data_IF_008129602695
#
_entry.id   IF_008129602695
#
_cell.length_a   1.000
_cell.length_b   1.000
_cell.length_c   1.000
_cell.angle_alpha   90.00
_cell.angle_beta   90.00
_cell.angle_gamma   90.00
#
_symmetry.space_group_name_H-M   'P 1'
#
loop_
_entity.id
_entity.type
_entity.pdbx_description
1 polymer ?
#
# COMPACT_ATOMS: atom_id res chain seq x y z
N UNK A 1 -50.21 35.44 -4.62
CA UNK A 1 -49.81 35.91 -3.15
C UNK A 1 -48.55 35.61 -3.03
N UNK A 2 -47.32 36.93 -2.71
CA UNK A 2 -45.98 36.73 -2.98
C UNK A 2 -45.96 36.59 -1.28
N UNK A 3 -44.45 36.13 -0.86
CA UNK A 3 -43.80 36.41 0.11
C UNK A 3 -42.62 36.35 -0.55
N UNK A 4 -41.78 37.26 -0.76
CA UNK A 4 -40.94 38.10 0.38
C UNK A 4 -40.06 37.16 1.19
N UNK A 5 -38.54 37.42 0.46
CA UNK A 5 -37.54 37.05 1.47
C UNK A 5 -36.98 38.03 2.76
N UNK A 6 -36.55 38.19 3.63
CA UNK A 6 -35.86 38.81 4.65
C UNK A 6 -34.47 39.51 3.72
N UNK A 7 -34.22 40.35 3.84
CA UNK A 7 -33.06 41.39 3.74
C UNK A 7 -32.41 40.93 4.66
N UNK A 8 -30.89 40.32 5.34
CA UNK A 8 -30.21 40.68 6.30
C UNK A 8 -28.76 42.02 5.67
N UNK A 9 -28.65 42.88 6.63
CA UNK A 9 -27.51 43.88 5.89
C UNK A 9 -26.40 43.69 6.63
N UNK A 10 -25.31 44.40 5.73
CA UNK A 10 -24.11 44.63 6.32
C UNK A 10 -23.84 45.10 7.87
N UNK A 11 -22.39 46.08 7.48
CA UNK A 11 -22.24 46.63 8.85
C UNK A 11 -21.40 45.66 10.19
N UNK A 12 -20.34 45.24 10.87
CA UNK A 12 -19.09 46.88 10.96
C UNK A 12 -18.34 46.13 11.19
N UNK A 13 -17.03 46.89 11.24
CA UNK A 13 -15.57 46.70 11.41
C UNK A 13 -14.90 46.05 12.57
N UNK A 14 -13.86 45.85 12.38
CA UNK A 14 -12.71 45.49 13.85
C UNK A 14 -11.29 45.02 13.46
N UNK A 15 -10.62 46.04 13.05
CA UNK A 15 -9.14 46.02 13.61
C UNK A 15 -8.48 45.30 14.91
N UNK A 16 -7.16 44.39 15.07
CA UNK A 16 -6.60 44.72 15.48
C UNK A 16 -5.21 43.87 15.23
N UNK A 17 -4.10 44.58 15.89
CA UNK A 17 -3.32 44.57 15.30
C UNK A 17 -1.86 43.31 15.67
N UNK A 18 -0.45 43.10 15.54
CA UNK A 18 0.32 42.60 16.19
C UNK A 18 0.42 41.36 15.68
N UNK A 19 1.36 40.36 16.29
CA UNK A 19 2.67 40.41 16.34
C UNK A 19 3.80 39.88 15.40
N UNK A 20 4.96 39.96 14.80
CA UNK A 20 6.02 39.52 14.54
C UNK A 20 6.91 39.34 15.21
N UNK A 21 7.44 37.84 15.31
CA UNK A 21 8.24 37.19 15.84
C UNK A 21 9.24 35.91 14.65
N UNK A 22 10.44 37.13 14.84
CA UNK A 22 11.35 36.53 14.13
C UNK A 22 12.02 35.31 15.00
N UNK A 23 12.82 34.28 14.31
CA UNK A 23 13.87 33.31 15.37
C UNK A 23 15.06 32.93 14.02
N UNK A 24 15.81 32.82 14.07
CA UNK A 24 17.62 33.29 13.96
C UNK A 24 18.21 32.01 13.09
N UNK A 25 18.38 32.68 12.17
CA UNK A 25 19.28 31.78 11.32
C UNK A 25 20.58 31.13 11.77
N UNK A 26 21.14 30.18 11.57
CA UNK A 26 22.05 29.35 11.90
C UNK A 26 23.38 29.51 10.80
N UNK A 27 24.48 29.35 11.24
CA UNK A 27 25.47 29.88 10.12
C UNK A 27 26.32 28.76 10.77
N UNK A 28 27.25 28.20 9.54
CA UNK A 28 28.79 27.46 10.29
C UNK A 28 27.97 25.90 10.41
N UNK A 29 29.07 24.84 10.25
CA UNK A 29 30.62 24.93 9.48
C UNK A 29 31.01 24.27 8.63
N UNK A 30 31.67 24.67 7.41
CA UNK A 30 32.66 23.82 6.44
C UNK A 30 33.82 23.20 7.36
N UNK A 31 33.91 22.21 6.69
CA UNK A 31 35.18 21.43 6.98
C UNK A 31 34.91 20.25 6.20
N UNK A 32 36.47 20.69 5.61
CA UNK A 32 37.33 19.58 4.26
C UNK A 32 37.57 18.35 5.11
N UNK A 33 37.71 17.33 4.68
CA UNK A 33 39.04 15.59 4.88
C UNK A 33 38.95 15.57 3.55
N UNK A 34 40.44 15.66 3.19
CA UNK A 34 41.12 15.39 2.02
C UNK A 34 41.96 13.49 3.02
N UNK A 35 41.23 12.93 2.21
CA UNK A 35 42.09 11.30 2.82
C UNK A 35 42.75 10.15 1.66
N UNK A 36 43.04 9.68 0.87
CA UNK A 36 43.47 8.65 0.52
C UNK A 36 43.81 7.68 -0.91
N UNK A 37 45.00 8.50 -1.59
CA UNK A 37 45.70 8.03 -2.77
C UNK A 37 46.09 6.38 -2.08
N UNK A 38 45.96 5.24 -2.62
CA UNK A 38 46.32 4.35 -2.51
C UNK A 38 46.51 3.71 -3.64
N UNK A 39 47.88 3.46 -4.80
CA UNK A 39 48.19 3.51 -5.95
C UNK A 39 48.97 2.04 -5.85
N UNK A 40 47.95 1.19 -5.39
CA UNK A 40 48.78 -0.27 -5.58
C UNK A 40 49.24 -0.91 -7.34
N UNK A 41 50.53 -0.48 -7.61
CA UNK A 41 50.92 -1.04 -8.51
C UNK A 41 51.11 -2.64 -8.59
N UNK A 42 51.07 -3.45 -9.49
CA UNK A 42 51.33 -4.79 -10.02
C UNK A 42 51.48 -4.62 -11.35
N UNK A 43 53.27 -4.86 -11.65
CA UNK A 43 53.01 -5.13 -12.94
C UNK A 43 53.62 -6.72 -13.05
N UNK A 44 53.00 -7.21 -14.03
CA UNK A 44 53.03 -8.67 -14.33
C UNK A 44 53.37 -8.41 -16.14
N UNK A 45 54.46 -8.78 -16.34
CA UNK A 45 55.33 -9.48 -18.04
C UNK A 45 53.97 -9.95 -18.86
N UNK A 46 53.85 -9.58 -20.33
CA UNK A 46 53.03 -10.51 -20.68
C UNK A 46 54.48 -10.75 -22.03
N UNK A 47 54.50 -11.83 -22.30
CA UNK A 47 55.84 -12.98 -22.85
C UNK A 47 55.19 -12.38 -24.86
N UNK A 48 56.02 -12.38 -25.73
CA UNK A 48 55.88 -11.66 -26.67
C UNK A 48 55.43 -13.14 -27.88
N UNK A 49 54.65 -13.33 -28.42
CA UNK A 49 53.80 -14.11 -29.65
C UNK A 49 53.41 -13.81 -30.84
N UNK A 50 54.11 -14.54 -31.56
CA UNK A 50 54.32 -13.59 -33.49
C UNK A 50 52.94 -14.16 -33.52
N UNK A 51 52.76 -12.66 -34.75
CA UNK A 51 52.24 -13.23 -36.47
C UNK A 51 50.57 -13.35 -36.53
N UNK A 52 49.90 -12.88 -36.93
CA UNK A 52 49.24 -13.05 -38.06
C UNK A 52 48.35 -11.73 -38.88
N UNK A 53 49.17 -11.92 -40.15
CA UNK A 53 48.63 -11.09 -41.13
C UNK A 53 46.87 -10.56 -41.21
N UNK A 54 46.21 -9.50 -41.49
CA UNK A 54 45.53 -9.27 -42.40
C UNK A 54 43.88 -9.41 -42.37
N UNK A 55 43.12 -8.47 -42.76
CA UNK A 55 42.24 -8.33 -43.54
C UNK A 55 41.57 -6.51 -43.23
N UNK A 56 41.81 -5.85 -44.38
CA UNK A 56 41.30 -4.83 -44.32
C UNK A 56 39.80 -4.63 -44.89
N UNK A 57 39.20 -4.56 -43.95
CA UNK A 57 37.94 -4.33 -43.68
C UNK A 57 37.28 -2.94 -44.13
N UNK A 58 36.63 -2.66 -45.05
CA UNK A 58 36.17 -1.02 -45.87
C UNK A 58 35.85 0.16 -44.62
N UNK A 59 36.06 1.16 -45.09
CA UNK A 59 35.49 2.36 -44.55
C UNK A 59 34.27 2.66 -44.68
N UNK A 60 33.46 2.27 -43.84
CA UNK A 60 31.80 3.05 -44.64
C UNK A 60 31.76 4.08 -45.02
N UNK A 61 31.20 5.15 -45.79
CA UNK A 61 31.17 6.09 -45.91
C UNK A 61 30.11 6.68 -45.08
N UNK A 62 30.49 8.23 -45.08
CA UNK A 62 29.58 8.98 -44.21
C UNK A 62 28.38 9.40 -45.67
N UNK A 63 27.43 8.74 -45.00
CA UNK A 63 26.06 9.27 -45.42
C UNK A 63 25.89 11.51 -45.21
N UNK A 64 25.65 11.49 -46.29
CA UNK A 64 25.80 13.67 -46.25
C UNK A 64 24.97 13.95 -45.35
N UNK A 65 24.98 15.20 -44.78
CA UNK A 65 24.66 15.67 -43.42
C UNK A 65 23.38 17.12 -44.31
N UNK A 66 22.74 16.62 -45.20
CA UNK A 66 21.88 17.46 -46.06
C UNK A 66 20.09 16.81 -46.07
N UNK A 67 19.40 17.68 -46.08
CA UNK A 67 18.07 17.40 -45.86
C UNK A 67 17.52 17.24 -44.90
N UNK A 68 17.81 18.30 -43.94
CA UNK A 68 17.03 18.68 -42.40
C UNK A 68 16.60 19.94 -42.52
N UNK A 69 16.76 20.66 -43.43
CA UNK A 69 16.19 21.66 -43.45
C UNK A 69 14.90 21.77 -44.31
N UNK A 70 13.77 21.72 -44.30
CA UNK A 70 12.91 22.77 -43.69
C UNK A 70 11.55 22.50 -43.54
N UNK A 71 10.85 22.30 -42.39
CA UNK A 71 9.70 22.06 -42.12
C UNK A 71 9.84 22.23 -40.28
N UNK A 72 10.05 23.63 -40.17
CA UNK A 72 9.28 24.42 -38.64
C UNK A 72 7.75 24.24 -38.66
N UNK A 73 7.37 22.89 -37.73
CA UNK A 73 5.86 23.35 -37.25
C UNK A 73 4.76 24.82 -36.83
N UNK A 74 4.53 24.89 -38.05
CA UNK A 74 3.65 26.16 -38.29
C UNK A 74 2.96 25.84 -36.56
N UNK A 75 3.31 26.73 -35.60
CA UNK A 75 2.50 26.58 -34.16
C UNK A 75 1.10 26.98 -34.47
N UNK A 76 0.05 25.99 -34.08
CA UNK A 76 -1.26 25.93 -34.44
C UNK A 76 -1.73 26.77 -32.90
N UNK A 77 -1.80 28.28 -32.97
CA UNK A 77 -1.93 29.88 -32.29
C UNK A 77 -3.07 29.74 -31.86
N UNK A 78 -4.22 29.43 -33.15
CA UNK A 78 -5.64 28.97 -32.62
C UNK A 78 -6.16 28.29 -31.60
N UNK A 79 -5.16 27.91 -31.67
CA UNK A 79 -5.58 26.32 -30.14
C UNK A 79 -5.68 27.06 -28.83
N UNK A 80 -4.74 28.07 -28.74
CA UNK A 80 -4.65 28.47 -27.47
C UNK A 80 -5.52 29.36 -26.45
N UNK A 81 -6.12 29.66 -27.15
CA UNK A 81 -7.46 30.44 -26.80
C UNK A 81 -8.54 29.43 -25.80
N UNK A 82 -9.08 28.37 -26.88
CA UNK A 82 -9.32 27.49 -26.36
C UNK A 82 -8.71 26.47 -25.38
N UNK A 83 -7.47 26.50 -25.02
CA UNK A 83 -6.70 25.78 -23.36
C UNK A 83 -6.83 26.76 -22.52
N UNK A 84 -6.92 28.03 -23.08
CA UNK A 84 -6.83 28.76 -21.83
C UNK A 84 -8.32 28.98 -21.06
N UNK A 85 -9.65 29.17 -21.66
CA UNK A 85 -10.77 28.86 -21.73
C UNK A 85 -11.13 27.59 -20.31
N UNK A 86 -10.38 26.32 -20.91
CA UNK A 86 -10.39 24.93 -20.01
C UNK A 86 -9.57 25.35 -19.01
N UNK A 87 -8.43 25.86 -18.55
CA UNK A 87 -7.67 26.25 -17.42
C UNK A 87 -8.38 26.80 -16.60
N UNK A 88 -8.68 28.16 -16.98
CA UNK A 88 -10.04 28.95 -16.28
C UNK A 88 -10.76 28.13 -16.08
N UNK A 89 -11.98 27.61 -16.13
CA UNK A 89 -12.48 26.39 -15.73
C UNK A 89 -12.24 25.54 -14.66
N UNK A 90 -11.25 25.16 -15.00
CA UNK A 90 -10.38 23.88 -14.11
C UNK A 90 -10.15 24.81 -12.90
N UNK A 91 -9.42 25.69 -13.25
CA UNK A 91 -9.26 26.80 -11.96
C UNK A 91 -10.24 26.61 -11.19
N UNK A 92 -11.66 27.42 -11.85
CA UNK A 92 -13.22 27.69 -11.03
C UNK A 92 -13.64 26.51 -10.20
N UNK A 93 -13.58 25.79 -10.82
CA UNK A 93 -13.38 23.96 -10.17
C UNK A 93 -12.95 23.92 -9.16
N UNK A 94 -11.55 23.80 -9.25
CA UNK A 94 -10.10 23.94 -8.00
C UNK A 94 -11.15 24.91 -6.74
N UNK A 95 -11.33 26.07 -7.00
CA UNK A 95 -11.92 27.10 -6.20
C UNK A 95 -12.96 26.75 -5.31
N UNK A 96 -14.26 26.63 -5.81
CA UNK A 96 -15.05 25.75 -5.13
C UNK A 96 -15.04 24.30 -4.62
N UNK A 97 -13.73 23.52 -4.83
CA UNK A 97 -13.42 22.60 -4.03
C UNK A 97 -12.37 22.96 -2.30
N UNK A 98 -11.91 23.90 -3.04
CA UNK A 98 -11.07 24.52 -1.78
C UNK A 98 -12.17 25.46 -1.10
N UNK A 99 -12.84 26.05 -1.48
CA UNK A 99 -14.22 26.55 -0.21
C UNK A 99 -15.38 24.93 0.63
N UNK A 100 -15.19 24.36 -0.16
CA UNK A 100 -15.91 23.28 0.15
C UNK A 100 -15.08 22.43 1.53
N UNK A 101 -13.64 22.30 0.85
CA UNK A 101 -12.62 22.13 2.36
C UNK A 101 -12.39 23.24 3.63
N UNK A 102 -12.20 24.43 2.98
CA UNK A 102 -12.76 25.49 4.10
C UNK A 102 -14.01 25.73 4.95
N UNK A 103 -15.06 24.83 4.44
CA UNK A 103 -16.54 24.41 4.89
C UNK A 103 -15.98 23.09 6.23
N UNK A 104 -15.44 22.10 5.56
CA UNK A 104 -15.10 21.22 6.51
C UNK A 104 -14.32 21.26 7.52
N UNK A 105 -13.22 21.95 7.14
CA UNK A 105 -12.41 22.52 8.28
C UNK A 105 -13.32 23.51 9.37
N UNK A 106 -14.25 24.08 9.03
CA UNK A 106 -14.87 24.90 9.92
C UNK A 106 -15.99 23.63 10.63
N UNK A 107 -16.53 22.95 10.04
CA UNK A 107 -17.09 22.23 10.85
C UNK A 107 -16.60 21.36 11.62
N UNK A 108 -15.48 20.56 11.22
CA UNK A 108 -14.30 20.25 12.50
C UNK A 108 -13.83 20.63 13.55
N UNK A 109 -13.50 21.72 13.63
CA UNK A 109 -12.84 23.04 14.74
C UNK A 109 -14.63 23.35 15.88
N UNK A 110 -15.66 22.82 14.91
CA UNK A 110 -17.05 22.94 15.91
C UNK A 110 -17.15 21.44 16.77
N UNK A 111 -16.33 20.22 15.65
CA UNK A 111 -16.95 19.13 16.45
C UNK A 111 -15.85 18.56 17.32
N UNK A 112 -14.94 19.33 17.12
CA UNK A 112 -13.10 19.32 18.12
C UNK A 112 -13.52 20.42 19.34
N UNK A 113 -14.08 21.67 19.21
CA UNK A 113 -15.21 22.63 20.31
C UNK A 113 -16.28 21.74 21.07
N UNK A 114 -16.99 20.71 20.43
CA UNK A 114 -17.68 19.89 21.33
C UNK A 114 -17.58 18.86 22.00
N UNK A 115 -16.54 17.93 21.35
CA UNK A 115 -15.85 17.01 21.80
C UNK A 115 -15.26 17.58 23.38
N UNK A 116 -14.33 18.65 22.85
CA UNK A 116 -14.04 18.76 24.15
C UNK A 116 -14.84 19.76 25.39
N UNK A 117 -16.06 19.90 25.56
CA UNK A 117 -16.86 20.26 26.34
C UNK A 117 -17.72 19.05 26.81
N UNK A 118 -17.42 18.23 26.30
CA UNK A 118 -18.11 16.52 26.83
C UNK A 118 -16.89 15.87 27.80
N UNK A 119 -15.67 15.87 27.36
CA UNK A 119 -14.43 15.52 27.96
C UNK A 119 -14.45 16.26 29.80
N UNK A 120 -14.86 17.81 29.32
CA UNK A 120 -15.57 18.49 30.96
C UNK A 120 -16.56 17.88 31.48
N UNK A 121 -17.23 18.01 30.79
CA UNK A 121 -18.37 17.35 31.62
C UNK A 121 -18.62 15.62 32.06
N UNK A 122 -18.04 15.00 31.46
CA UNK A 122 -17.67 13.83 32.05
C UNK A 122 -16.37 13.76 33.28
N UNK A 123 -15.83 14.98 33.09
CA UNK A 123 -14.80 15.02 33.90
C UNK A 123 -15.52 15.26 35.71
N UNK A 124 -16.45 16.38 34.64
CA UNK A 124 -17.59 17.04 36.70
C UNK A 124 -18.20 15.40 36.90
N UNK A 125 -18.67 15.07 36.29
CA UNK A 125 -19.87 13.64 36.20
C UNK A 125 -18.71 13.00 37.57
N UNK A 126 -17.31 12.43 36.64
CA UNK A 126 -16.49 12.01 37.82
C UNK A 126 -16.31 12.69 38.84
N UNK A 127 -16.01 13.61 39.35
CA UNK A 127 -15.42 14.48 40.49
C UNK A 127 -16.82 13.91 41.65
N UNK A 128 -18.00 14.77 40.81
CA UNK A 128 -19.34 14.43 41.80
C UNK A 128 -19.52 12.95 42.43
N UNK A 129 -19.39 12.23 41.69
CA UNK A 129 -19.38 10.54 41.61
C UNK A 129 -18.33 10.13 42.87
N UNK A 130 -17.25 10.83 42.55
CA UNK A 130 -16.07 10.60 43.68
C UNK A 130 -16.58 11.19 45.45
N UNK A 131 -17.30 12.15 45.22
CA UNK A 131 -17.49 12.59 46.37
C UNK A 131 -18.61 12.19 46.94
N UNK A 132 -19.39 11.24 46.33
CA UNK A 132 -20.51 10.34 47.00
C UNK A 132 -20.55 9.36 47.66
N UNK A 133 -21.40 8.58 48.86
CA UNK A 133 -21.31 7.91 49.45
C UNK A 133 -21.28 6.37 48.25
N UNK A 134 -20.81 5.32 48.41
CA UNK A 134 -20.64 4.26 47.70
C UNK A 134 -22.04 3.51 46.88
N UNK A 135 -23.26 4.17 46.94
CA UNK A 135 -24.07 3.22 45.95
C UNK A 135 -24.55 4.04 44.94
N UNK A 136 -23.74 4.50 43.86
CA UNK A 136 -24.36 5.75 43.04
C UNK A 136 -23.57 5.45 42.20
N UNK A 137 -21.69 4.74 41.80
CA UNK A 137 -20.93 4.76 40.67
C UNK A 137 -21.74 3.85 39.58
N UNK A 138 -22.61 3.43 39.57
CA UNK A 138 -23.44 2.64 38.30
C UNK A 138 -24.24 3.42 37.54
N UNK A 139 -25.00 4.21 38.36
CA UNK A 139 -25.31 5.12 37.29
C UNK A 139 -24.81 6.83 36.60
N UNK A 140 -23.57 6.52 37.07
CA UNK A 140 -22.39 7.42 35.79
C UNK A 140 -22.12 7.18 34.57
N UNK A 141 -21.98 5.54 34.96
CA UNK A 141 -21.40 4.84 33.61
C UNK A 141 -22.65 4.87 32.54
N UNK A 142 -23.47 4.61 32.84
CA UNK A 142 -24.93 5.07 32.02
C UNK A 142 -24.95 6.42 31.49
N UNK A 143 -25.31 7.17 32.02
CA UNK A 143 -24.98 8.55 31.91
C UNK A 143 -24.14 8.84 31.03
N UNK A 144 -22.77 8.58 31.13
CA UNK A 144 -21.72 9.07 30.35
C UNK A 144 -21.94 8.30 28.95
N UNK A 145 -22.32 7.05 28.40
CA UNK A 145 -22.38 6.01 27.37
C UNK A 145 -23.26 7.20 26.32
N UNK A 146 -24.64 7.45 27.45
CA UNK A 146 -26.01 7.94 26.63
C UNK A 146 -25.89 9.29 26.25
N UNK A 147 -24.52 10.01 26.90
CA UNK A 147 -23.90 11.62 26.70
C UNK A 147 -23.60 11.48 25.23
N UNK A 148 -22.20 10.39 25.13
CA UNK A 148 -21.10 10.32 24.06
C UNK A 148 -22.73 9.71 22.80
N UNK A 149 -23.26 8.80 22.82
CA UNK A 149 -24.70 8.11 22.00
C UNK A 149 -25.26 9.50 21.61
N UNK A 150 -26.15 10.33 22.35
CA UNK A 150 -26.46 11.69 21.91
C UNK A 150 -25.85 12.33 20.95
N UNK A 151 -24.59 12.62 21.22
CA UNK A 151 -23.65 13.34 20.50
C UNK A 151 -22.75 12.81 18.89
N UNK A 152 -23.20 11.80 18.86
CA UNK A 152 -22.89 10.52 17.67
C UNK A 152 -24.19 11.29 16.57
N UNK A 153 -25.58 11.11 17.40
CA UNK A 153 -26.52 11.30 16.76
C UNK A 153 -26.81 12.29 15.72
N UNK A 154 -26.39 13.40 17.01
CA UNK A 154 -26.11 15.10 16.59
C UNK A 154 -25.36 15.50 15.78
N UNK A 155 -24.12 14.62 15.44
CA UNK A 155 -23.43 15.04 14.40
C UNK A 155 -23.46 13.98 13.51
N UNK A 156 -24.10 12.63 13.04
CA UNK A 156 -24.73 12.58 11.97
C UNK A 156 -25.90 12.90 11.35
N UNK A 157 -26.72 13.54 12.09
CA UNK A 157 -27.51 14.54 11.63
C UNK A 157 -26.87 15.87 11.29
N UNK A 158 -25.84 16.26 11.44
CA UNK A 158 -25.65 17.76 10.81
C UNK A 158 -24.48 16.88 9.67
N UNK A 159 -24.00 15.77 9.84
CA UNK A 159 -23.16 15.72 8.53
C UNK A 159 -24.35 15.27 7.48
N UNK A 160 -25.57 14.74 7.44
CA UNK A 160 -26.29 14.30 6.94
C UNK A 160 -27.25 14.92 5.98
N UNK A 161 -27.27 15.81 6.78
CA UNK A 161 -28.42 17.49 6.32
C UNK A 161 -27.38 18.10 5.40
N UNK A 162 -26.09 18.67 5.53
CA UNK A 162 -25.31 19.20 4.80
C UNK A 162 -24.63 18.61 4.00
N UNK A 163 -24.10 17.72 3.59
CA UNK A 163 -23.06 16.80 2.82
C UNK A 163 -23.69 16.14 1.82
N UNK A 164 -23.30 16.22 0.37
CA UNK A 164 -23.71 15.34 -0.19
C UNK A 164 -23.33 13.98 -0.23
N UNK A 165 -23.66 13.06 -0.60
CA UNK A 165 -23.54 11.79 -0.06
C UNK A 165 -21.73 10.59 -0.34
N UNK A 166 -21.47 11.56 -1.59
CA UNK A 166 -20.26 11.21 -2.22
C UNK A 166 -19.12 12.17 -0.76
N UNK A 167 -19.09 13.08 -0.60
CA UNK A 167 -18.82 14.28 0.59
C UNK A 167 -18.23 13.42 2.14
N UNK A 168 -19.46 13.04 2.23
CA UNK A 168 -19.76 12.70 3.48
C UNK A 168 -18.72 10.63 3.64
N UNK A 169 -19.01 10.01 2.23
CA UNK A 169 -17.93 8.82 2.34
C UNK A 169 -16.57 9.66 2.69
N UNK A 170 -16.20 11.03 1.86
CA UNK A 170 -14.47 10.74 2.38
C UNK A 170 -14.20 11.09 3.27
N UNK A 171 -15.37 11.76 4.30
CA UNK A 171 -14.89 12.33 5.75
C UNK A 171 -14.88 10.93 6.77
N UNK A 172 -15.58 10.24 6.34
CA UNK A 172 -15.83 8.77 6.82
C UNK A 172 -14.35 8.02 6.75
N UNK A 173 -14.10 8.03 6.03
CA UNK A 173 -12.40 6.98 5.39
C UNK A 173 -11.81 8.59 6.04
N UNK A 174 -11.68 9.38 6.21
CA UNK A 174 -10.53 10.35 6.86
C UNK A 174 -10.55 9.86 8.11
N UNK A 175 -11.86 10.01 8.92
CA UNK A 175 -12.03 9.86 10.36
C UNK A 175 -11.59 8.07 10.80
N UNK A 176 -11.92 7.63 9.32
CA UNK A 176 -11.04 6.16 9.56
C UNK A 176 -9.79 5.93 9.73
N UNK A 177 -9.04 6.93 9.13
CA UNK A 177 -7.50 6.98 8.72
C UNK A 177 -7.11 7.61 10.43
N UNK A 178 -7.71 8.67 10.57
CA UNK A 178 -7.42 9.14 12.08
C UNK A 178 -7.52 8.39 13.39
N UNK A 179 -8.64 7.29 13.44
CA UNK A 179 -9.50 6.47 14.34
C UNK A 179 -8.25 5.59 13.74
N UNK A 180 -7.73 4.89 13.38
CA UNK A 180 -6.36 3.87 12.50
C UNK A 180 -5.42 4.75 13.22
N UNK A 181 -4.65 5.64 13.00
CA UNK A 181 -3.54 6.20 13.22
C UNK A 181 -3.42 6.72 14.74
N UNK A 182 -4.81 6.58 15.66
CA UNK A 182 -4.93 6.65 17.32
C UNK A 182 -4.46 5.08 17.84
N UNK A 183 -5.24 3.92 17.16
CA UNK A 183 -4.91 2.54 17.62
C UNK A 183 -3.10 2.37 17.12
N UNK A 184 -2.69 2.80 16.10
CA UNK A 184 -1.05 2.69 15.64
C UNK A 184 -0.17 3.39 17.04
N UNK A 185 -0.60 4.03 17.49
CA UNK A 185 0.06 4.56 18.86
C UNK A 185 -0.06 3.72 20.20
N UNK A 186 -1.00 2.80 19.97
CA UNK A 186 -0.99 1.62 21.33
C UNK A 186 -0.18 0.24 20.52
N UNK A 187 0.04 -0.19 19.23
CA UNK A 187 0.80 -1.14 18.69
C UNK A 187 2.22 -1.44 18.37
N UNK A 188 2.83 -1.85 19.07
CA UNK A 188 3.89 -2.50 18.45
C UNK A 188 3.73 -3.34 17.01
N UNK A 189 5.10 -2.36 16.41
CA UNK A 189 4.64 -2.64 14.92
C UNK A 189 6.04 -3.63 14.16
N UNK A 190 5.49 -4.35 13.71
CA UNK A 190 6.51 -5.54 13.17
C UNK A 190 6.21 -5.50 11.89
N UNK A 191 7.80 -5.93 11.51
CA UNK A 191 7.98 -6.37 9.93
C UNK A 191 7.98 -7.80 10.01
N UNK A 192 7.90 -8.60 8.17
CA UNK A 192 8.46 -9.67 7.94
C UNK A 192 8.54 -8.93 6.64
N UNK A 193 9.56 -9.87 6.01
CA UNK A 193 10.02 -9.89 4.74
C UNK A 193 9.18 -10.66 3.75
N UNK A 194 9.98 -11.13 2.78
CA UNK A 194 11.44 -11.42 2.23
C UNK A 194 11.76 -10.60 1.52
N UNK A 195 12.92 -10.62 0.96
CA UNK A 195 13.48 -10.11 0.53
C UNK A 195 14.64 -11.28 -0.20
N UNK A 196 15.08 -11.42 -1.62
CA UNK A 196 15.86 -12.40 -2.13
C UNK A 196 17.50 -11.95 -2.72
N UNK A 197 18.00 -12.18 -1.96
CA UNK A 197 19.35 -11.46 -2.08
C UNK A 197 20.40 -13.00 -2.59
N UNK A 198 21.59 -12.12 -3.57
CA UNK A 198 22.51 -12.96 -3.66
C UNK A 198 23.89 -13.19 -2.91
N UNK A 199 24.01 -13.74 -1.72
CA UNK A 199 25.28 -14.18 -1.21
C UNK A 199 26.63 -14.01 -2.68
N UNK A 200 27.90 -13.63 -1.84
CA UNK A 200 28.53 -13.38 -2.41
C UNK A 200 29.63 -14.46 -3.61
N UNK A 201 29.14 -15.69 -2.85
CA UNK A 201 29.06 -17.29 -3.30
C UNK A 201 28.45 -17.33 -4.53
N UNK A 202 27.09 -16.59 -5.08
CA UNK A 202 25.73 -16.85 -5.76
C UNK A 202 24.64 -17.88 -5.68
N UNK A 203 24.96 -17.89 -4.28
CA UNK A 203 23.77 -18.82 -3.73
C UNK A 203 22.74 -18.02 -3.73
N UNK A 204 21.57 -17.96 -3.69
CA UNK A 204 20.27 -17.56 -3.45
C UNK A 204 20.09 -17.34 -2.11
N UNK A 205 20.13 -16.53 -1.41
CA UNK A 205 19.57 -16.20 0.09
C UNK A 205 18.43 -15.07 0.05
N UNK A 206 17.60 -16.01 0.95
CA UNK A 206 16.07 -15.24 1.26
C UNK A 206 16.30 -14.56 2.51
N UNK A 207 16.07 -13.14 2.87
CA UNK A 207 16.59 -12.64 4.12
C UNK A 207 15.06 -12.49 4.71
N UNK A 208 14.71 -13.56 5.78
CA UNK A 208 13.50 -12.87 6.15
C UNK A 208 13.45 -12.20 7.46
N UNK A 209 13.96 -10.35 7.29
CA UNK A 209 13.55 -9.99 8.39
C UNK A 209 12.58 -9.25 9.20
N UNK A 210 12.64 -9.78 10.60
CA UNK A 210 11.79 -9.71 11.02
C UNK A 210 12.02 -8.72 12.30
N UNK A 211 11.12 -7.48 11.66
CA UNK A 211 12.13 -6.14 12.96
C UNK A 211 10.99 -4.79 12.86
N UNK A 212 11.25 -4.69 14.71
CA UNK A 212 10.38 -3.56 14.98
C UNK A 212 10.58 -2.22 14.50
N UNK A 213 9.28 -1.47 13.99
CA UNK A 213 10.17 -0.12 13.40
C UNK A 213 10.84 0.81 14.60
N UNK A 214 11.21 0.26 15.79
CA UNK A 214 11.73 0.91 16.87
C UNK A 214 13.31 0.41 17.10
N UNK A 215 13.68 -0.81 16.07
CA UNK A 215 15.34 -1.25 15.93
C UNK A 215 15.31 -1.94 17.13
N UNK A 216 14.67 -2.21 18.74
CA UNK A 216 14.95 -2.90 19.68
C UNK A 216 13.64 -3.99 20.19
N UNK A 217 14.17 -5.26 20.65
CA UNK A 217 13.31 -5.79 21.36
C UNK A 217 12.18 -6.69 21.13
N UNK A 218 12.35 -8.03 20.32
CA UNK A 218 11.19 -8.72 20.23
C UNK A 218 11.48 -10.13 19.90
N UNK A 219 11.44 -11.02 20.63
CA UNK A 219 11.36 -12.20 20.15
C UNK A 219 10.37 -12.35 19.21
N UNK A 220 10.45 -14.10 18.29
CA UNK A 220 9.86 -14.42 17.48
C UNK A 220 8.39 -15.25 17.76
N UNK A 221 7.42 -13.90 17.86
CA UNK A 221 5.93 -14.88 18.48
C UNK A 221 5.11 -15.53 17.56
N UNK A 222 5.33 -14.98 15.67
CA UNK A 222 3.79 -14.84 15.02
C UNK A 222 3.80 -16.53 14.98
N UNK A 223 4.21 -17.44 15.26
CA UNK A 223 3.69 -18.88 14.58
C UNK A 223 3.92 -19.81 15.83
N UNK A 224 4.26 -19.73 16.92
CA UNK A 224 4.70 -20.15 18.45
C UNK A 224 2.80 -20.39 18.96
N UNK A 225 2.57 -19.64 19.52
CA UNK A 225 0.83 -19.86 19.79
C UNK A 225 -0.24 -20.76 19.62
N UNK A 226 0.01 -20.81 17.94
CA UNK A 226 -1.32 -21.76 17.76
C UNK A 226 -1.26 -23.36 17.80
N UNK A 227 0.04 -23.93 18.29
CA UNK A 227 0.69 -24.87 18.40
C UNK A 227 0.39 -26.22 17.04
N UNK A 228 0.46 -25.25 16.07
CA UNK A 228 0.07 -26.02 14.80
C UNK A 228 0.58 -27.89 14.44
N UNK A 229 -0.36 -28.51 14.29
CA UNK A 229 0.43 -29.51 14.75
C UNK A 229 1.42 -30.24 13.87
N UNK A 230 2.33 -30.91 14.58
CA UNK A 230 3.72 -30.78 13.77
C UNK A 230 4.97 -30.30 14.37
N UNK A 231 4.99 -29.32 15.41
CA UNK A 231 5.40 -28.42 15.64
C UNK A 231 6.01 -28.47 17.28
N UNK A 232 5.86 -29.91 18.14
CA UNK A 232 5.68 -30.05 19.50
C UNK A 232 6.73 -29.69 20.46
N UNK A 233 8.43 -30.03 19.86
CA UNK A 233 9.33 -30.03 20.59
C UNK A 233 10.54 -29.36 19.95
N UNK A 234 10.42 -28.27 19.40
CA UNK A 234 11.83 -27.36 18.67
C UNK A 234 11.20 -25.80 18.72
N UNK A 235 12.19 -24.80 19.39
CA UNK A 235 11.78 -23.20 19.44
C UNK A 235 11.06 -22.91 18.23
N UNK A 236 11.00 -21.28 18.11
CA UNK A 236 10.42 -20.40 16.84
C UNK A 236 11.14 -20.94 15.37
N UNK A 237 12.67 -21.12 15.74
CA UNK A 237 13.63 -20.95 14.43
C UNK A 237 13.22 -22.10 13.89
N UNK A 238 13.29 -23.27 14.53
CA UNK A 238 12.96 -24.72 13.25
C UNK A 238 11.06 -24.46 13.02
N UNK A 239 10.62 -23.97 13.85
CA UNK A 239 9.11 -24.08 12.95
C UNK A 239 9.38 -23.02 11.73
N UNK A 240 9.81 -21.88 11.95
CA UNK A 240 10.07 -21.33 10.52
C UNK A 240 10.79 -22.21 9.62
N UNK A 241 11.76 -22.85 9.95
CA UNK A 241 12.46 -23.32 8.79
C UNK A 241 11.70 -24.98 8.10
N UNK A 242 11.06 -25.29 9.29
CA UNK A 242 9.94 -26.51 8.36
C UNK A 242 9.22 -25.92 7.61
N UNK A 243 7.85 -24.58 8.03
CA UNK A 243 7.25 -23.84 7.15
C UNK A 243 7.97 -23.91 5.78
N UNK A 244 9.04 -23.02 5.58
CA UNK A 244 10.17 -23.06 4.64
C UNK A 244 10.40 -23.49 4.19
N UNK A 245 10.58 -25.14 3.88
CA UNK A 245 10.65 -26.13 3.35
C UNK A 245 9.48 -26.43 2.84
N UNK A 246 8.41 -26.59 3.62
CA UNK A 246 7.38 -27.35 3.04
C UNK A 246 6.48 -25.90 2.03
N UNK A 247 6.72 -25.04 2.00
CA UNK A 247 6.44 -23.51 1.17
C UNK A 247 7.51 -23.89 -0.01
N UNK A 248 8.67 -24.27 -0.01
CA UNK A 248 9.60 -24.52 -0.96
C UNK A 248 9.09 -25.91 -1.69
N UNK A 249 9.21 -26.78 -1.23
CA UNK A 249 8.54 -28.27 -1.78
C UNK A 249 6.71 -28.47 -2.60
N UNK A 250 6.31 -27.55 -1.65
CA UNK A 250 4.89 -26.71 -2.52
C UNK A 250 5.34 -26.15 -3.65
N UNK A 251 6.18 -25.69 -3.90
CA UNK A 251 6.20 -24.35 -4.71
C UNK A 251 7.34 -24.44 -5.57
N UNK A 252 7.92 -26.07 -5.84
CA UNK A 252 9.14 -26.52 -6.47
C UNK A 252 8.88 -26.46 -7.55
N UNK A 253 7.68 -26.33 -8.53
CA UNK A 253 7.64 -25.98 -9.98
C UNK A 253 6.81 -24.79 -10.24
N UNK A 254 7.11 -24.06 -9.89
CA UNK A 254 5.75 -22.91 -10.07
C UNK A 254 6.91 -21.23 -9.19
N UNK A 255 7.38 -21.71 -8.20
CA UNK A 255 8.03 -20.51 -7.40
C UNK A 255 9.32 -19.65 -8.39
N UNK A 256 8.83 -18.16 -8.62
CA UNK A 256 9.82 -17.21 -9.40
C UNK A 256 9.29 -16.21 -9.12
N UNK A 257 10.21 -15.04 -8.76
CA UNK A 257 9.99 -13.87 -7.80
C UNK A 257 8.98 -12.82 -7.87
N UNK A 258 8.32 -13.43 -8.83
CA UNK A 258 6.91 -12.39 -9.59
C UNK A 258 5.73 -13.33 -8.76
N UNK A 259 5.99 -14.72 -9.09
CA UNK A 259 4.80 -15.46 -8.07
C UNK A 259 4.85 -15.25 -6.44
N UNK A 260 5.82 -14.57 -5.79
CA UNK A 260 6.10 -15.30 -4.43
C UNK A 260 4.73 -14.79 -4.17
N UNK A 261 4.02 -13.72 -4.08
CA UNK A 261 2.61 -13.53 -3.19
C UNK A 261 1.50 -14.26 -3.12
N UNK A 262 1.51 -14.65 -4.97
CA UNK A 262 0.74 -15.43 -5.00
C UNK A 262 0.90 -16.88 -4.62
N UNK A 263 1.83 -17.37 -4.54
CA UNK A 263 2.23 -18.78 -3.94
C UNK A 263 2.43 -18.80 -2.49
N UNK A 264 2.67 -17.57 -1.84
CA UNK A 264 2.39 -18.30 -0.06
C UNK A 264 1.26 -17.61 0.01
N UNK A 265 0.13 -16.75 -0.77
CA UNK A 265 -1.30 -16.99 -0.31
C UNK A 265 -1.92 -18.16 -1.27
N UNK A 266 -1.40 -19.06 -1.71
CA UNK A 266 -1.79 -20.11 -2.27
C UNK A 266 -1.32 -21.55 -1.27
N UNK A 267 -0.18 -21.42 -1.17
CA UNK A 267 0.49 -22.22 0.10
C UNK A 267 -0.56 -21.63 1.86
N UNK A 268 -0.51 -20.08 2.33
CA UNK A 268 -1.17 -20.15 3.15
C UNK A 268 -2.71 -21.14 3.40
N UNK A 269 -3.32 -20.67 2.37
CA UNK A 269 -4.81 -20.86 2.01
C UNK A 269 -5.08 -22.91 2.28
N UNK A 270 -4.08 -23.53 1.82
CA UNK A 270 -3.65 -24.99 1.55
C UNK A 270 -3.66 -25.07 3.17
N UNK A 271 -2.37 -24.95 3.80
CA UNK A 271 -1.98 -25.14 5.25
C UNK A 271 -2.95 -24.88 5.97
N UNK A 272 -3.76 -23.36 5.95
CA UNK A 272 -4.48 -23.91 6.80
C UNK A 272 -6.31 -23.88 6.69
N UNK A 273 -6.19 -24.74 5.22
CA UNK A 273 -7.15 -25.44 4.75
C UNK A 273 -7.34 -27.01 5.37
N UNK A 274 -5.82 -27.51 5.40
CA UNK A 274 -5.48 -28.77 5.75
C UNK A 274 -5.63 -28.61 7.85
N UNK A 275 -4.96 -27.47 8.41
CA UNK A 275 -5.68 -27.39 9.86
C UNK A 275 -6.53 -27.31 10.52
N UNK A 276 -7.91 -26.39 9.70
CA UNK A 276 -8.99 -26.33 9.83
C UNK A 276 -9.98 -27.56 9.72
N UNK A 277 -9.04 -28.53 8.58
CA UNK A 277 -10.05 -29.84 8.39
C UNK A 277 -9.59 -31.10 9.20
N UNK A 278 -9.06 -30.78 9.52
CA UNK A 278 -7.76 -31.98 11.23
C UNK A 278 -8.57 -31.71 12.49
N UNK A 279 -9.44 -30.63 12.88
CA UNK A 279 -9.64 -30.18 13.89
C UNK A 279 -9.76 -30.44 15.30
N UNK A 280 -9.29 -31.38 15.27
CA UNK A 280 -9.33 -32.27 16.97
C UNK A 280 -8.43 -31.77 18.10
N UNK A 281 -8.11 -30.25 17.70
CA UNK A 281 -7.15 -29.68 18.75
C UNK A 281 -7.32 -28.65 18.64
N UNK A 282 -8.62 -27.56 17.90
CA UNK A 282 -8.23 -25.91 17.50
C UNK A 282 -9.26 -24.95 18.49
N UNK A 283 -10.02 -25.92 19.70
CA UNK A 283 -11.25 -25.55 20.59
C UNK A 283 -11.38 -23.82 20.35
N UNK A 284 -11.46 -22.96 21.09
CA UNK A 284 -11.65 -21.50 20.66
C UNK A 284 -10.96 -21.07 19.87
N UNK A 285 -9.99 -21.60 18.99
CA UNK A 285 -9.19 -20.94 17.83
C UNK A 285 -9.31 -21.14 16.76
N UNK A 286 -10.18 -21.87 16.48
CA UNK A 286 -11.27 -22.77 15.16
C UNK A 286 -12.24 -21.66 14.83
N UNK A 287 -12.65 -20.76 14.93
CA UNK A 287 -13.13 -19.68 14.76
C UNK A 287 -12.36 -18.43 13.82
N UNK A 288 -11.44 -18.54 14.38
CA UNK A 288 -10.10 -17.32 14.23
C UNK A 288 -9.66 -17.89 13.17
N UNK A 289 -9.07 -19.20 12.72
CA UNK A 289 -8.02 -19.90 12.05
C UNK A 289 -9.10 -20.08 10.77
N UNK A 290 -10.55 -20.50 10.76
CA UNK A 290 -11.44 -20.28 9.70
C UNK A 290 -11.37 -18.59 8.76
N UNK A 291 -11.47 -17.74 9.79
CA UNK A 291 -11.68 -16.39 9.16
C UNK A 291 -10.11 -15.29 9.02
N UNK A 292 -9.04 -16.37 9.02
CA UNK A 292 -8.15 -16.69 8.30
C UNK A 292 -7.80 -17.28 6.67
N UNK A 293 -8.65 -17.96 6.54
CA UNK A 293 -8.98 -19.25 5.78
C UNK A 293 -9.41 -18.79 4.54
N UNK A 294 -10.66 -17.90 5.19
CA UNK A 294 -12.10 -16.87 4.43
C UNK A 294 -11.18 -16.04 3.42
N UNK A 295 -10.14 -15.16 4.76
CA UNK A 295 -9.37 -14.07 3.85
C UNK A 295 -8.34 -14.87 2.85
N UNK A 296 -7.78 -15.76 2.69
CA UNK A 296 -6.61 -16.18 2.34
C UNK A 296 -7.72 -16.99 0.96
N UNK A 297 -8.11 -17.09 1.13
CA UNK A 297 -9.38 -17.81 0.07
C UNK A 297 -9.68 -16.98 -0.75
N UNK A 298 -10.36 -15.88 -0.65
CA UNK A 298 -10.92 -14.03 -1.38
C UNK A 298 -9.34 -13.49 -2.03
N UNK A 299 -8.26 -13.90 -1.05
CA UNK A 299 -7.35 -13.57 -1.79
C UNK A 299 -6.76 -13.83 -2.98
N UNK A 300 -7.18 -15.33 -2.80
CA UNK A 300 -5.99 -16.32 -4.02
C UNK A 300 -7.09 -16.13 -5.27
N UNK A 301 -8.36 -15.72 -5.02
CA UNK A 301 -9.43 -15.67 -5.79
C UNK A 301 -9.37 -14.34 -6.49
N UNK A 302 -9.28 -12.92 -5.85
CA UNK A 302 -8.61 -11.89 -6.16
C UNK A 302 -8.02 -11.65 -6.99
N UNK A 303 -6.75 -12.33 -6.41
CA UNK A 303 -5.36 -12.62 -7.58
C UNK A 303 -5.38 -13.00 -8.57
N UNK A 304 -6.01 -14.45 -8.68
CA UNK A 304 -5.97 -15.04 -9.86
C UNK A 304 -6.74 -14.84 -10.71
N UNK A 305 -7.97 -14.26 -10.71
CA UNK A 305 -8.75 -13.42 -11.38
C UNK A 305 -8.29 -12.40 -12.46
N UNK A 306 -7.71 -11.21 -11.22
CA UNK A 306 -6.93 -10.79 -11.85
C UNK A 306 -5.60 -10.79 -12.58
N UNK A 307 -4.65 -11.56 -12.56
CA UNK A 307 -3.62 -12.29 -13.29
C UNK A 307 -4.25 -13.24 -14.36
N UNK A 308 -5.30 -14.18 -14.75
CA UNK A 308 -6.34 -14.13 -16.13
C UNK A 308 -7.16 -13.03 -16.58
N UNK A 309 -6.95 -11.78 -16.72
CA UNK A 309 -7.81 -10.88 -16.77
C UNK A 309 -6.63 -10.32 -17.71
N UNK A 310 -6.95 -9.83 -19.24
CA UNK A 310 -6.20 -8.83 -19.98
C UNK A 310 -6.19 -7.05 -19.69
N UNK A 311 -5.59 -6.51 -19.93
CA UNK A 311 -5.41 -5.19 -19.79
C UNK A 311 -6.46 -4.79 -19.62
N UNK A 312 -7.68 -4.32 -20.37
CA UNK A 312 -8.77 -4.28 -20.28
C UNK A 312 -9.85 -5.51 -19.45
N UNK A 313 -10.49 -5.34 -18.16
CA UNK A 313 -11.25 -6.06 -17.54
C UNK A 313 -12.74 -6.39 -17.69
N UNK A 314 -12.81 -7.82 -18.64
CA UNK A 314 -14.56 -7.61 -18.52
C UNK A 314 -15.64 -7.66 -17.52
N UNK A 315 -16.42 -6.77 -17.87
CA UNK A 315 -17.48 -6.99 -16.73
C UNK A 315 -18.03 -8.31 -16.17
N UNK A 316 -17.56 -9.21 -16.44
CA UNK A 316 -17.82 -10.49 -15.58
C UNK A 316 -17.16 -10.70 -14.88
N UNK A 317 -15.68 -10.84 -15.33
CA UNK A 317 -14.67 -10.92 -14.60
C UNK A 317 -14.46 -9.67 -13.52
N UNK A 318 -15.13 -8.01 -13.40
CA UNK A 318 -14.83 -7.30 -12.66
C UNK A 318 -15.22 -7.58 -12.07
N UNK A 319 -16.86 -8.33 -11.80
CA UNK A 319 -17.83 -8.48 -10.44
C UNK A 319 -17.11 -9.47 -9.82
N UNK A 320 -16.47 -10.39 -9.91
CA UNK A 320 -15.27 -11.10 -9.74
C UNK A 320 -14.38 -10.87 -8.71
N UNK A 321 -13.46 -10.01 -9.21
CA UNK A 321 -12.29 -9.21 -8.79
C UNK A 321 -13.39 -8.46 -7.29
N UNK A 322 -13.53 -7.08 -7.47
CA UNK A 322 -14.55 -6.74 -7.04
C UNK A 322 -15.05 -7.60 -5.46
N UNK A 323 -16.02 -8.11 -5.63
CA UNK A 323 -16.57 -9.14 -4.65
C UNK A 323 -15.88 -9.92 -3.61
N UNK A 324 -14.45 -10.33 -4.30
CA UNK A 324 -13.22 -11.09 -4.02
C UNK A 324 -12.85 -9.61 -3.29
N UNK A 325 -12.06 -9.10 -4.07
CA UNK A 325 -11.64 -8.19 -2.71
C UNK A 325 -12.12 -7.34 -1.70
N UNK A 326 -13.45 -7.03 -1.76
CA UNK A 326 -14.35 -6.56 -0.82
C UNK A 326 -14.70 -7.68 0.24
N UNK A 327 -14.65 -9.05 -0.17
CA UNK A 327 -14.38 -10.18 0.93
C UNK A 327 -13.15 -10.36 1.66
N UNK A 328 -11.98 -10.26 1.10
CA UNK A 328 -10.01 -9.84 1.43
C UNK A 328 -10.02 -8.74 2.59
N UNK A 329 -10.84 -7.51 1.99
CA UNK A 329 -10.41 -6.50 3.01
C UNK A 329 -11.35 -6.63 4.35
N UNK A 330 -12.65 -7.45 4.30
CA UNK A 330 -13.36 -7.91 5.28
C UNK A 330 -13.03 -8.40 5.96
N UNK A 331 -12.23 -9.75 5.66
CA UNK A 331 -11.73 -10.64 5.83
C UNK A 331 -10.38 -10.07 6.92
N UNK A 332 -9.50 -9.61 6.44
CA UNK A 332 -8.46 -9.17 6.86
C UNK A 332 -8.80 -8.16 8.50
N UNK A 333 -9.86 -7.25 7.85
CA UNK A 333 -10.14 -6.61 9.51
C UNK A 333 -11.54 -7.16 10.67
N UNK A 334 -11.49 -8.34 9.85
CA UNK A 334 -12.07 -9.34 11.26
C UNK A 334 -10.85 -10.25 11.76
N UNK A 335 -10.22 -10.66 11.33
CA UNK A 335 -8.55 -11.01 11.97
C UNK A 335 -7.93 -10.04 12.78
N UNK A 336 -7.79 -8.99 11.83
CA UNK A 336 -7.65 -8.05 13.08
C UNK A 336 -8.36 -7.71 14.46
N UNK A 337 -9.38 -7.99 14.03
CA UNK A 337 -10.15 -7.54 15.33
C UNK A 337 -10.15 -8.75 16.26
N UNK A 338 -10.37 -9.81 15.71
CA UNK A 338 -10.28 -11.31 16.64
C UNK A 338 -8.56 -11.45 16.98
N UNK A 339 -7.95 -10.70 16.78
CA UNK A 339 -5.98 -11.05 17.12
C UNK A 339 -6.44 -10.06 18.35
N UNK A 340 -6.48 -8.37 17.97
CA UNK A 340 -7.02 -8.00 19.28
C UNK A 340 -7.43 -8.19 19.84
N UNK A 341 -8.69 -8.85 20.06
CA UNK A 341 -9.56 -9.16 21.15
C UNK A 341 -8.85 -10.14 22.02
N UNK A 342 -7.76 -11.05 21.48
CA UNK A 342 -6.73 -11.92 21.67
C UNK A 342 -5.36 -11.56 22.72
N UNK A 343 -5.41 -10.42 22.53
CA UNK A 343 -4.00 -9.45 22.57
C UNK A 343 -3.15 -9.31 22.40
N UNK A 344 -3.35 -9.97 20.62
CA UNK A 344 -2.31 -10.40 19.92
C UNK A 344 -1.84 -9.36 18.69
N UNK A 345 -0.88 -8.65 18.53
CA UNK A 345 -0.64 -7.90 17.86
C UNK A 345 -0.17 -8.04 16.36
N UNK A 346 -1.08 -9.01 15.81
CA UNK A 346 -0.84 -9.75 14.26
C UNK A 346 -1.16 -9.31 13.67
N UNK A 347 -2.07 -8.35 13.02
CA UNK A 347 -2.80 -7.59 11.73
C UNK A 347 -2.06 -6.20 11.44
N UNK A 348 -1.18 -5.90 11.13
CA UNK A 348 -0.17 -4.44 10.51
C UNK A 348 -1.19 -3.59 9.76
N UNK A 349 -1.79 -2.81 9.31
CA UNK A 349 -2.43 -1.99 8.51
C UNK A 349 -0.94 -0.81 7.89
N UNK A 350 -0.51 -1.56 6.99
CA UNK A 350 0.85 -0.85 6.11
C UNK A 350 0.35 -0.03 5.40
N UNK A 351 0.32 0.91 4.78
CA UNK A 351 0.62 1.83 3.58
C UNK A 351 0.03 1.06 1.91
N UNK A 352 0.76 -0.67 1.97
CA UNK A 352 0.35 -1.19 0.81
C UNK A 352 -1.46 -2.24 1.29
N UNK A 353 -1.17 -1.88 2.27
CA UNK A 353 -3.02 -2.42 2.71
C UNK A 353 -4.08 -1.14 2.00
N UNK A 354 -3.44 0.23 2.14
CA UNK A 354 -3.97 1.41 2.28
C UNK A 354 -4.49 1.22 0.60
N UNK A 355 -3.02 1.10 0.08
CA UNK A 355 -3.32 0.92 -1.41
C UNK A 355 -3.87 0.30 -2.57
N UNK A 356 -4.04 -1.29 -1.74
CA UNK A 356 -4.78 -2.36 -1.68
C UNK A 356 -6.36 -2.07 -1.92
N UNK A 357 -7.11 -1.39 -0.77
CA UNK A 357 -7.81 -0.65 -0.90
C UNK A 357 -8.65 0.34 -1.46
N UNK A 358 -7.74 1.04 -2.01
CA UNK A 358 -8.09 2.30 -2.87
C UNK A 358 -8.03 1.20 -4.57
N UNK A 359 -7.32 0.56 -4.77
CA UNK A 359 -7.28 -0.33 -5.24
C UNK A 359 -9.48 -1.13 -6.01
N UNK A 360 -9.59 -1.39 -4.59
CA UNK A 360 -10.87 -2.57 -4.48
C UNK A 360 -11.83 -1.41 -5.02
N UNK A 361 -11.42 -0.06 -4.46
CA UNK A 361 -12.83 0.93 -4.81
C UNK A 361 -12.88 1.23 -6.06
N UNK A 362 -11.76 2.04 -6.74
CA UNK A 362 -11.57 2.03 -7.85
C UNK A 362 -12.54 0.87 -8.90
N UNK A 363 -11.74 0.37 -8.97
CA UNK A 363 -12.48 -1.24 -9.43
C UNK A 363 -14.26 -1.10 -9.02
N UNK A 364 -14.55 -0.93 -8.13
CA UNK A 364 -15.93 -0.82 -7.45
C UNK A 364 -16.74 0.34 -8.27
N UNK A 365 -16.06 1.42 -8.17
CA UNK A 365 -16.68 3.05 -8.82
C UNK A 365 -16.56 2.59 -10.53
N UNK A 366 -15.51 1.91 -11.06
CA UNK A 366 -15.77 1.59 -12.62
C UNK A 366 -17.14 0.62 -12.77
N UNK A 367 -16.85 -0.13 -11.88
CA UNK A 367 -18.02 -1.26 -12.01
C UNK A 367 -19.49 -0.83 -12.12
N UNK A 368 -19.79 0.43 -11.00
CA UNK A 368 -20.75 1.17 -10.74
C UNK A 368 -21.36 1.92 -11.83
N UNK A 369 -20.13 3.03 -12.27
CA UNK A 369 -20.42 3.55 -13.96
C UNK A 369 -20.26 2.87 -14.77
N UNK A 370 -20.10 1.64 -14.80
CA UNK A 370 -20.25 0.80 -16.47
C UNK A 370 -19.23 1.01 -16.78
N UNK A 371 -18.16 1.56 -16.84
CA UNK A 371 -16.74 1.27 -17.36
C UNK A 371 -15.69 0.26 -17.28
N UNK A 372 -15.05 0.44 -18.46
CA UNK A 372 -14.30 -0.90 -18.64
C UNK A 372 -12.50 -0.51 -17.66
N UNK A 373 -12.41 -1.01 -16.63
CA UNK A 373 -11.09 -0.45 -16.01
C UNK A 373 -9.94 -0.87 -16.46
N UNK A 374 -8.85 -0.47 -16.28
CA UNK A 374 -7.56 -0.95 -16.47
C UNK A 374 -7.30 -2.01 -15.40
N UNK A 375 -6.94 -3.06 -15.88
CA UNK A 375 -6.60 -4.21 -14.95
C UNK A 375 -5.47 -3.51 -13.88
N UNK A 376 -4.92 -3.45 -12.85
CA UNK A 376 -4.58 -2.97 -11.72
C UNK A 376 -2.55 -3.25 -12.12
N UNK A 377 -2.58 -4.32 -12.65
CA UNK A 377 -0.97 -5.32 -12.25
C UNK A 377 -0.58 -4.64 -13.90
N UNK A 378 -1.62 -3.79 -14.76
CA UNK A 378 -0.84 -3.07 -15.54
C UNK A 378 0.22 -1.93 -15.12
N UNK A 379 -0.08 -1.57 -14.15
CA UNK A 379 0.91 -0.64 -13.30
C UNK A 379 1.69 -1.49 -12.37
N UNK A 380 1.88 -2.75 -11.98
CA UNK A 380 2.89 -3.12 -11.43
C UNK A 380 4.03 -3.88 -12.15
N UNK A 381 5.63 -3.77 -11.31
CA UNK A 381 6.47 -3.69 -11.51
C UNK A 381 7.06 -4.88 -11.94
N UNK A 382 6.17 -6.02 -11.23
CA UNK A 382 6.59 -7.35 -11.22
C UNK A 382 6.15 -7.97 -12.25
N UNK A 383 5.45 -7.74 -13.47
CA UNK A 383 5.24 -7.95 -14.54
C UNK A 383 7.11 -7.89 -15.46
N UNK A 384 6.92 -6.20 -15.90
CA UNK A 384 8.63 -6.04 -16.07
C UNK A 384 9.72 -6.76 -15.29
N UNK A 385 9.66 -7.05 -14.34
CA UNK A 385 10.84 -7.87 -13.24
C UNK A 385 10.88 -9.26 -13.90
N UNK A 386 9.63 -9.38 -13.85
CA UNK A 386 9.47 -11.08 -14.54
C UNK A 386 9.74 -11.53 -15.51
N UNK A 387 9.67 -10.46 -16.63
CA UNK A 387 9.73 -10.38 -17.97
C UNK A 387 11.42 -10.60 -17.99
N UNK A 388 11.97 -8.91 -17.28
CA UNK A 388 13.77 -8.59 -17.59
C UNK A 388 14.25 -10.34 -16.75
N UNK A 389 13.95 -10.85 -15.71
CA UNK A 389 14.61 -12.03 -15.26
C UNK A 389 14.34 -13.09 -16.04
N UNK A 390 13.23 -13.52 -16.97
CA UNK A 390 13.61 -14.54 -17.97
C UNK A 390 14.21 -14.30 -19.70
N UNK A 391 14.35 -12.62 -20.09
CA UNK A 391 15.32 -12.21 -20.51
C UNK A 391 16.80 -12.54 -20.43
N UNK A 392 17.40 -12.40 -19.01
CA UNK A 392 18.54 -12.34 -18.49
C UNK A 392 18.55 -14.06 -17.90
N UNK A 393 18.24 -14.78 -18.12
CA UNK A 393 18.27 -16.14 -18.14
C UNK A 393 18.12 -16.95 -19.47
N UNK A 394 17.65 -16.61 -20.49
CA UNK A 394 17.85 -16.72 -21.93
C UNK A 394 19.35 -16.45 -21.93
N UNK A 395 19.97 -15.40 -22.07
CA UNK A 395 20.76 -14.83 -22.74
C UNK A 395 22.25 -15.46 -21.41
N UNK A 396 21.69 -15.64 -20.45
CA UNK A 396 22.91 -16.24 -19.86
C UNK A 396 23.51 -18.22 -20.65
N UNK A 397 22.15 -18.19 -21.48
CA UNK A 397 22.19 -19.79 -22.03
C UNK A 397 22.90 -19.88 -23.72
N UNK A 398 23.05 -18.48 -23.67
CA UNK A 398 23.78 -18.57 -25.20
C UNK A 398 25.35 -18.01 -25.50
N UNK A 399 26.18 -18.32 -26.16
CA UNK A 399 27.54 -17.70 -26.66
C UNK A 399 27.79 -16.09 -26.61
N UNK A 400 28.51 -15.85 -25.86
CA UNK A 400 28.68 -14.16 -25.20
C UNK A 400 29.29 -13.37 -26.78
N UNK A 401 30.22 -14.14 -27.48
CA UNK A 401 29.59 -13.80 -29.01
C UNK A 401 28.55 -12.98 -29.34
N UNK A 402 27.46 -13.84 -29.80
CA UNK A 402 26.06 -13.98 -30.25
C UNK A 402 24.94 -13.61 -29.18
N UNK A 403 25.20 -12.74 -28.04
CA UNK A 403 23.51 -12.82 -27.15
C UNK A 403 22.86 -11.85 -27.52
N UNK A 404 23.10 -11.08 -28.11
CA UNK A 404 21.85 -10.07 -28.25
C UNK A 404 21.05 -11.13 -29.32
N UNK A 405 21.43 -11.56 -30.42
CA UNK A 405 21.06 -11.96 -31.78
C UNK A 405 20.06 -13.40 -31.12
N UNK A 406 21.13 -14.16 -30.40
CA UNK A 406 20.56 -15.39 -30.08
C UNK A 406 19.46 -15.38 -28.92
N UNK A 407 19.35 -14.39 -28.08
CA UNK A 407 18.40 -14.19 -26.79
C UNK A 407 17.32 -13.41 -27.41
N UNK A 408 17.18 -12.74 -28.53
CA UNK A 408 16.27 -12.43 -29.62
C UNK A 408 15.15 -13.40 -29.91
N UNK A 409 16.42 -14.95 -30.62
CA UNK A 409 15.67 -15.87 -31.41
C UNK A 409 14.98 -16.59 -30.52
N UNK A 410 15.74 -17.41 -29.30
CA UNK A 410 15.44 -18.03 -28.33
C UNK A 410 13.77 -17.14 -27.41
N UNK A 411 13.86 -15.60 -27.36
CA UNK A 411 12.38 -15.36 -26.55
C UNK A 411 11.62 -15.04 -27.75
N UNK A 412 11.65 -15.38 -29.35
CA UNK A 412 11.01 -15.63 -30.10
C UNK A 412 10.50 -16.93 -30.39
N UNK A 413 10.98 -17.78 -29.99
CA UNK A 413 10.61 -19.22 -29.85
C UNK A 413 10.35 -19.77 -28.81
N UNK A 414 9.94 -19.09 -27.67
CA UNK A 414 9.63 -18.78 -26.18
C UNK A 414 7.95 -18.21 -26.37
N UNK A 415 8.34 -17.44 -27.29
CA UNK A 415 6.81 -16.57 -27.62
C UNK A 415 5.82 -17.27 -28.58
N UNK A 416 6.36 -17.94 -29.72
CA UNK A 416 5.72 -18.38 -30.55
C UNK A 416 5.32 -20.27 -29.83
N UNK A 417 6.04 -20.55 -28.78
CA UNK A 417 5.37 -21.67 -28.23
C UNK A 417 4.17 -21.82 -27.58
N UNK A 418 3.67 -19.99 -26.64
CA UNK A 418 3.23 -20.03 -26.04
C UNK A 418 1.80 -19.46 -26.63
N UNK A 419 2.00 -19.21 -28.03
CA UNK A 419 1.22 -18.41 -28.68
C UNK A 419 0.28 -19.84 -29.54
#
# INVERSE_FOLDING_TARGET
GGGALPELSSDDDGDDDTSATASPGNKGDDNDDDGGDDAESMTSTPTPKKRRRGSKGRCGKKRAKKDFEEELPTEDMDGVPKILDELLKQQARMNKLLDRCRKLERLMAEVSKMSSRLVMEENKIKKTALSGKKGNQQKSGVLCLQLRYAVMIQLEEMLLGQLHPVDLWLVSNEMGAELASAIVNEVLPFYLIADEGRGYKKHGIMVLGAEPVLGYGCDVVVLLDLKLSGCSHTGAEKCLQHLYAELKEYAKEHWFKGADTTVVVKYLAYKYGSVVRDDQFLGEDASYLETILDCLTASNKFMSTLYRCGIFIQRKDLRTIVSSGHAMLQGYAKCATKAHTKGFARFKLNPKFHMLCHVVFDLEANFTKKQVPINPLAYSCQMPEDFINKVATLSRQVNSTKVSIRTIDLYKLAVARSW
#
